data_IF_765805069803
#
_entry.id   IF_765805069803
#
_cell.length_a   1.000
_cell.length_b   1.000
_cell.length_c   1.000
_cell.angle_alpha   90.00
_cell.angle_beta   90.00
_cell.angle_gamma   90.00
#
_symmetry.space_group_name_H-M   'P 1'
#
loop_
_entity.id
_entity.type
_entity.pdbx_description
1 polymer ?
#
# COMPACT_ATOMS: atom_id res chain seq x y z
N UNK A 1 14.32 -15.56 -3.08
CA UNK A 1 13.72 -14.62 -3.51
C UNK A 1 13.30 -13.16 -2.58
N UNK A 2 13.60 -11.88 -2.88
CA UNK A 2 12.90 -11.05 -2.01
C UNK A 2 11.91 -10.28 -2.53
N UNK A 3 10.86 -9.76 -1.82
CA UNK A 3 9.96 -8.86 -2.01
C UNK A 3 9.73 -7.68 -1.04
N UNK A 4 9.92 -6.79 -1.56
CA UNK A 4 10.12 -5.15 -0.69
C UNK A 4 8.38 -4.91 -1.23
N UNK A 5 7.79 -4.80 -0.50
CA UNK A 5 5.89 -4.56 -0.15
C UNK A 5 6.10 -3.12 0.56
N UNK A 6 6.16 -1.93 -0.64
CA UNK A 6 6.54 -0.68 -0.09
C UNK A 6 4.65 -0.17 -0.48
N UNK A 7 4.34 0.45 0.79
CA UNK A 7 3.11 1.31 0.47
C UNK A 7 3.25 2.78 -0.06
N UNK A 8 2.54 3.18 -0.56
CA UNK A 8 2.56 4.11 -1.18
C UNK A 8 2.81 5.36 -0.54
N UNK A 9 3.73 6.46 -0.77
CA UNK A 9 3.77 8.07 0.32
C UNK A 9 2.63 8.65 0.94
N UNK A 10 2.65 9.35 1.67
CA UNK A 10 1.34 10.46 2.24
C UNK A 10 1.05 11.05 0.95
N UNK A 11 -0.51 10.43 1.08
CA UNK A 11 -1.27 11.47 -0.22
C UNK A 11 -2.08 12.38 0.39
N UNK A 12 -2.51 13.49 -0.47
CA UNK A 12 -4.13 14.22 0.21
C UNK A 12 -5.01 13.70 0.31
N UNK A 13 -5.18 12.10 0.28
CA UNK A 13 -6.45 11.82 0.94
C UNK A 13 -6.02 10.96 2.22
N UNK A 14 -5.00 11.00 2.76
CA UNK A 14 -4.61 10.38 3.90
C UNK A 14 -4.32 11.90 4.90
N UNK A 15 -4.73 12.68 4.59
CA UNK A 15 -4.70 13.90 5.46
C UNK A 15 -5.92 14.85 4.92
N UNK A 16 -6.58 14.43 3.93
CA UNK A 16 -8.19 15.60 3.74
C UNK A 16 -8.81 14.47 3.64
N UNK A 17 -10.21 14.04 3.85
CA UNK A 17 -10.64 12.30 2.95
C UNK A 17 -11.39 13.63 2.15
N UNK A 18 -12.18 14.85 1.85
CA UNK A 18 -12.09 15.37 0.57
C UNK A 18 -11.39 15.48 -0.80
N UNK A 19 -9.99 15.11 -0.52
CA UNK A 19 -9.60 14.68 -1.74
C UNK A 19 -9.65 13.24 -2.70
N UNK A 20 -10.58 12.74 -1.92
CA UNK A 20 -11.71 11.68 -2.68
C UNK A 20 -12.65 11.93 -3.30
N UNK A 21 -13.70 12.53 -2.79
CA UNK A 21 -14.22 13.44 -3.71
C UNK A 21 -13.99 14.40 -4.83
N UNK A 22 -12.92 15.26 -4.91
CA UNK A 22 -12.34 16.12 -5.53
C UNK A 22 -12.06 15.85 -6.99
N UNK A 23 -10.76 14.71 -6.56
CA UNK A 23 -9.72 13.77 -7.60
C UNK A 23 -10.50 12.49 -7.86
N UNK A 24 -11.17 12.08 -7.18
CA UNK A 24 -11.53 10.36 -7.37
C UNK A 24 -10.75 9.59 -6.56
N UNK A 25 -10.57 8.50 -6.09
CA UNK A 25 -9.92 7.09 -5.44
C UNK A 25 -8.26 7.26 -6.22
N UNK A 26 -8.58 7.10 -7.50
CA UNK A 26 -7.39 6.68 -8.38
C UNK A 26 -6.85 7.66 -8.73
N UNK A 27 -6.94 8.69 -8.65
CA UNK A 27 -6.49 10.52 -9.07
C UNK A 27 -6.05 11.23 -8.09
N UNK A 28 -6.01 10.64 -6.79
CA UNK A 28 -5.50 11.20 -5.26
C UNK A 28 -3.98 11.57 -5.47
N UNK A 29 -3.12 12.38 -5.39
CA UNK A 29 -2.19 12.33 -5.72
C UNK A 29 -1.16 12.53 -4.35
N UNK A 30 -0.01 12.18 -4.24
CA UNK A 30 0.91 12.39 -3.13
C UNK A 30 1.04 13.91 -2.52
N UNK A 31 1.41 13.98 -1.59
CA UNK A 31 1.94 15.47 -0.98
C UNK A 31 2.96 15.40 -1.29
N UNK A 32 3.87 16.91 -0.99
CA UNK A 32 5.47 16.61 -1.09
C UNK A 32 6.11 15.90 -0.09
N UNK A 33 5.25 15.95 1.24
CA UNK A 33 5.98 15.20 2.54
C UNK A 33 5.76 13.31 1.78
N UNK A 34 5.06 12.90 1.22
CA UNK A 34 4.79 11.61 1.19
C UNK A 34 6.02 11.60 -0.71
N UNK A 35 6.27 12.00 -1.39
CA UNK A 35 7.10 11.84 -2.57
C UNK A 35 9.08 11.64 -1.62
N UNK A 36 8.98 12.55 -0.53
CA UNK A 36 10.38 12.33 -0.08
C UNK A 36 10.68 11.10 1.01
N UNK A 37 9.19 10.69 1.70
CA UNK A 37 9.11 9.49 1.99
C UNK A 37 9.35 8.60 1.44
N UNK A 38 9.05 8.07 0.39
CA UNK A 38 8.92 7.46 -0.94
C UNK A 38 10.43 7.37 -1.52
N UNK A 39 11.04 8.96 -1.20
CA UNK A 39 12.63 8.72 -1.90
C UNK A 39 13.40 7.63 -1.13
N UNK A 40 13.11 8.23 0.18
CA UNK A 40 13.61 7.46 1.15
C UNK A 40 13.70 5.56 1.09
N UNK A 41 12.19 5.37 0.77
CA UNK A 41 11.91 4.23 0.95
C UNK A 41 12.49 3.48 -0.18
N UNK A 42 13.16 4.41 -1.16
CA UNK A 42 13.94 3.93 -2.27
C UNK A 42 15.43 3.49 -2.01
N UNK A 43 15.79 4.62 -1.18
CA UNK A 43 17.50 4.89 -0.05
C UNK A 43 17.61 3.87 0.27
N UNK A 44 16.62 3.07 1.10
CA UNK A 44 16.39 2.01 1.89
C UNK A 44 16.69 0.70 1.37
N UNK A 45 15.90 0.39 0.21
CA UNK A 45 16.13 -0.58 -0.41
C UNK A 45 17.61 -0.89 -1.21
N UNK A 46 18.03 0.69 -1.69
CA UNK A 46 19.68 0.26 -2.27
C UNK A 46 20.53 0.42 -1.62
N UNK A 47 20.37 0.45 -0.58
CA UNK A 47 21.54 0.51 0.52
C UNK A 47 21.48 -0.97 1.28
N UNK A 48 20.35 -1.77 1.43
CA UNK A 48 19.81 -3.09 1.15
C UNK A 48 20.43 -3.58 0.38
N UNK A 49 20.46 -3.38 -1.07
CA UNK A 49 20.93 -4.31 -2.09
C UNK A 49 22.47 -4.29 -2.14
N UNK A 50 23.20 -3.08 -1.80
CA UNK A 50 24.30 -2.47 -1.71
C UNK A 50 25.57 -3.29 -0.46
N UNK A 51 24.48 -3.60 0.33
CA UNK A 51 25.07 -4.71 1.39
C UNK A 51 25.15 -6.18 0.97
N UNK A 52 24.45 -6.74 -0.13
CA UNK A 52 24.54 -8.49 -0.45
C UNK A 52 26.05 -8.38 -1.27
N UNK A 53 26.21 -9.82 -1.47
CA UNK A 53 27.29 -9.92 -2.13
C UNK A 53 26.46 -9.54 -3.46
N UNK A 54 28.05 -9.34 -4.52
CA UNK A 54 27.38 -8.69 -6.04
C UNK A 54 26.75 -10.18 -6.49
N UNK A 55 27.33 -11.17 -6.63
CA UNK A 55 26.98 -12.54 -6.95
C UNK A 55 25.15 -12.78 -7.19
N UNK A 56 24.70 -12.27 -5.78
CA UNK A 56 23.28 -12.11 -4.93
C UNK A 56 22.34 -10.98 -4.96
N UNK A 57 23.18 -10.12 -5.64
CA UNK A 57 22.46 -8.96 -5.50
C UNK A 57 21.50 -8.87 -6.73
N UNK A 58 20.94 -9.14 -8.16
CA UNK A 58 20.53 -9.66 -8.74
C UNK A 58 19.51 -8.28 -9.23
N UNK A 59 18.94 -7.89 -10.19
CA UNK A 59 17.75 -6.65 -10.38
C UNK A 59 17.26 -6.51 -9.53
N UNK A 60 16.19 -5.70 -9.06
CA UNK A 60 14.87 -5.33 -9.03
C UNK A 60 13.67 -4.90 -9.76
N UNK A 61 13.32 -5.72 -9.97
CA UNK A 61 11.38 -5.84 -11.00
C UNK A 61 10.73 -4.82 -10.03
N UNK A 62 10.00 -4.05 -10.62
CA UNK A 62 9.10 -3.14 -9.95
C UNK A 62 7.54 -3.19 -10.65
N UNK A 63 7.15 -3.75 -9.45
CA UNK A 63 5.65 -3.65 -10.02
C UNK A 63 4.43 -2.46 -9.03
N UNK A 64 4.20 -1.98 -9.52
CA UNK A 64 3.09 -0.80 -9.15
C UNK A 64 1.75 -0.69 -9.74
N UNK A 65 0.74 -0.02 -8.13
CA UNK A 65 -1.00 -0.08 -8.88
C UNK A 65 -0.85 0.98 -9.63
N UNK A 66 -2.17 0.99 -10.81
CA UNK A 66 -2.24 2.30 -11.79
C UNK A 66 -2.45 3.37 -10.64
N UNK A 67 -2.73 3.59 -9.34
CA UNK A 67 -3.25 4.93 -9.20
C UNK A 67 -2.27 5.76 -8.69
N UNK A 68 -2.68 7.18 -8.69
CA UNK A 68 -1.62 8.01 -9.56
C UNK A 68 -1.02 8.13 -7.95
N UNK A 69 -1.33 7.79 -6.64
CA UNK A 69 -0.35 8.15 -5.38
C UNK A 69 0.75 6.96 -5.61
N UNK A 70 0.35 6.16 -6.38
CA UNK A 70 1.45 4.85 -6.24
C UNK A 70 2.62 4.74 -7.65
N UNK A 71 2.18 5.56 -8.42
CA UNK A 71 2.93 6.27 -9.66
C UNK A 71 3.64 7.19 -9.16
N UNK A 72 3.59 7.61 -8.53
CA UNK A 72 4.35 9.51 -8.55
C UNK A 72 5.09 8.45 -6.89
N UNK A 73 4.78 7.80 -6.19
CA UNK A 73 5.76 6.97 -5.10
C UNK A 73 6.70 6.00 -5.85
N UNK A 74 6.35 5.20 -6.89
CA UNK A 74 7.21 4.88 -8.16
C UNK A 74 8.46 5.24 -8.67
N UNK A 75 7.83 6.63 -8.84
CA UNK A 75 8.72 7.52 -9.12
C UNK A 75 10.40 8.36 -9.06
N UNK A 76 9.45 8.31 -6.96
CA UNK A 76 10.44 8.66 -6.29
C UNK A 76 11.16 7.80 -5.78
N UNK A 77 10.74 6.44 -5.81
CA UNK A 77 11.72 5.52 -5.18
C UNK A 77 12.85 5.27 -6.36
N UNK A 78 11.95 5.47 -7.38
CA UNK A 78 12.93 5.15 -8.61
C UNK A 78 14.86 6.50 -8.60
N UNK A 79 14.33 7.69 -7.77
CA UNK A 79 14.98 8.46 -8.34
C UNK A 79 16.51 7.94 -6.96
N UNK A 80 16.27 7.51 -5.88
CA UNK A 80 16.94 7.38 -5.26
C UNK A 80 17.40 5.61 -5.15
N UNK A 81 17.53 4.76 -6.51
CA UNK A 81 18.20 3.64 -7.33
C UNK A 81 19.05 4.01 -7.58
N UNK A 82 19.87 3.31 -7.97
CA UNK A 82 20.97 3.54 -8.84
C UNK A 82 20.58 2.36 -10.20
N UNK A 83 21.12 3.37 -11.02
CA UNK A 83 20.16 2.43 -12.31
C UNK A 83 20.67 0.88 -12.87
N UNK A 84 21.51 0.71 -12.65
CA UNK A 84 22.14 -0.58 -12.56
C UNK A 84 21.60 -1.45 -11.46
N UNK A 85 21.03 -0.92 -10.93
CA UNK A 85 20.11 -1.79 -9.69
C UNK A 85 18.38 -2.56 -10.18
N UNK A 86 18.41 -1.58 -10.78
CA UNK A 86 16.53 -1.51 -11.30
C UNK A 86 16.46 -2.28 -12.79
N UNK A 87 15.47 -3.04 -12.72
CA UNK A 87 15.42 -4.11 -13.90
C UNK A 87 13.89 -3.64 -14.52
N UNK A 88 13.09 -4.87 -14.68
CA UNK A 88 11.66 -4.19 -15.05
C UNK A 88 10.74 -3.43 -14.54
N UNK A 89 10.01 -2.84 -15.17
CA UNK A 89 8.87 -1.84 -14.34
C UNK A 89 7.80 -2.06 -15.32
N UNK A 90 7.14 -2.54 -14.18
CA UNK A 90 5.53 -2.76 -14.91
C UNK A 90 4.55 -2.37 -13.87
N UNK A 91 3.15 -1.94 -14.67
CA UNK A 91 1.76 -1.94 -13.72
C UNK A 91 1.21 -3.01 -13.59
N UNK A 92 0.31 -3.18 -12.95
CA UNK A 92 -0.70 -4.00 -12.88
C UNK A 92 -2.11 -3.70 -11.95
N UNK A 93 -2.97 -3.54 -13.02
CA UNK A 93 -4.55 -3.21 -11.92
C UNK A 93 -4.81 -4.42 -11.28
N UNK A 94 -4.26 -5.21 -10.65
CA UNK A 94 -4.72 -6.31 -9.82
C UNK A 94 -4.06 -5.84 -8.26
N UNK A 95 -3.16 -4.75 -8.41
CA UNK A 95 -2.67 -4.37 -6.87
C UNK A 95 -3.10 -3.00 -6.93
N UNK A 96 -4.60 -2.52 -7.57
CA UNK A 96 -5.12 -1.29 -6.90
C UNK A 96 -5.58 -1.74 -5.24
N UNK A 97 -6.19 0.07 -4.50
CA UNK A 97 -6.64 -0.68 -3.07
C UNK A 97 -7.89 -1.51 -3.69
N UNK A 98 -8.22 -1.53 -2.46
CA UNK A 98 -9.52 -2.11 -1.75
C UNK A 98 -10.67 -1.19 -2.21
N UNK A 99 -11.63 -1.52 -3.16
CA UNK A 99 -12.37 -0.44 -3.82
C UNK A 99 -13.38 -0.47 -2.24
N UNK A 100 -13.89 0.56 -1.93
CA UNK A 100 -14.99 0.59 -0.76
C UNK A 100 -16.38 1.05 -1.15
N UNK A 101 -16.64 1.09 -2.83
CA UNK A 101 -18.08 1.18 -3.30
C UNK A 101 -18.55 2.79 -2.86
N UNK A 102 -19.82 2.04 -2.51
CA UNK A 102 -20.54 3.86 -1.73
C UNK A 102 -19.85 4.31 -0.32
N UNK A 103 -18.86 3.96 0.06
CA UNK A 103 -18.41 4.19 0.98
C UNK A 103 -17.34 5.30 0.72
N UNK A 104 -16.42 4.97 -0.61
CA UNK A 104 -14.97 5.21 -1.40
C UNK A 104 -15.26 6.48 -0.42
N UNK A 105 -15.72 7.74 -1.02
CA UNK A 105 -15.58 9.19 -0.16
C UNK A 105 -16.24 9.77 0.56
N UNK A 106 -16.67 8.32 1.86
CA UNK A 106 -16.67 8.82 3.12
C UNK A 106 -16.59 7.88 4.43
N UNK A 107 -15.57 8.31 5.05
CA UNK A 107 -14.60 8.18 5.91
C UNK A 107 -15.75 7.75 7.30
N UNK A 108 -16.37 8.68 7.48
CA UNK A 108 -16.96 8.64 8.60
C UNK A 108 -18.04 7.75 8.89
N UNK A 109 -18.03 7.36 9.70
CA UNK A 109 -19.31 6.07 9.90
C UNK A 109 -20.27 6.63 10.56
N UNK A 110 -20.91 7.40 11.20
CA UNK A 110 -21.72 8.34 11.35
C UNK A 110 -22.29 9.09 10.29
N UNK A 111 -21.50 9.65 9.35
CA UNK A 111 -21.52 9.84 8.00
C UNK A 111 -22.72 8.69 6.91
N UNK A 112 -21.51 7.99 6.71
CA UNK A 112 -22.09 6.87 6.26
C UNK A 112 -23.55 6.35 6.52
N UNK A 113 -23.79 6.08 7.52
CA UNK A 113 -25.14 5.61 8.59
C UNK A 113 -26.28 6.58 8.35
N UNK A 114 -25.89 7.95 7.64
CA UNK A 114 -26.95 8.93 7.86
C UNK A 114 -27.36 8.64 6.21
N UNK A 115 -26.48 9.00 5.54
CA UNK A 115 -26.39 9.18 3.56
C UNK A 115 -27.06 7.32 3.16
N UNK A 116 -26.44 6.67 3.84
CA UNK A 116 -26.59 5.05 3.22
C UNK A 116 -27.36 4.05 4.20
N UNK A 117 -28.56 4.21 5.12
CA UNK A 117 -28.99 3.95 6.42
C UNK A 117 -28.77 2.23 6.32
N UNK A 118 -29.62 1.53 5.21
CA UNK A 118 -29.68 0.26 4.86
C UNK A 118 -28.44 -0.65 4.56
N UNK A 119 -27.56 0.32 3.68
CA UNK A 119 -26.64 -0.37 3.18
C UNK A 119 -25.77 -0.75 4.16
N UNK A 120 -25.98 0.57 4.89
CA UNK A 120 -24.53 0.37 6.44
C UNK A 120 -24.65 -0.44 7.36
N UNK A 121 -26.19 -0.65 7.45
CA UNK A 121 -26.68 -1.59 8.68
C UNK A 121 -26.71 -2.83 8.19
N UNK A 122 -26.60 -3.44 6.87
CA UNK A 122 -26.21 -4.68 6.32
C UNK A 122 -24.90 -4.88 6.52
N UNK A 123 -24.52 -3.77 5.63
CA UNK A 123 -22.42 -3.88 5.86
C UNK A 123 -22.02 -4.37 7.43
N UNK A 124 -22.83 -3.19 8.54
CA UNK A 124 -22.11 -3.55 9.96
C UNK A 124 -22.43 -5.13 10.28
N UNK A 125 -23.44 -5.48 9.99
CA UNK A 125 -24.19 -6.67 10.10
C UNK A 125 -23.37 -7.95 9.45
N UNK A 126 -22.96 -7.65 8.53
CA UNK A 126 -22.00 -8.63 7.98
C UNK A 126 -20.60 -8.31 8.57
N UNK A 127 -19.78 -7.40 9.03
CA UNK A 127 -19.15 -7.06 9.86
C UNK A 127 -19.00 -7.67 10.72
N UNK A 128 -19.93 -7.81 11.94
CA UNK A 128 -19.91 -8.39 13.44
C UNK A 128 -20.27 -10.28 13.14
N UNK A 129 -20.85 -10.41 11.89
CA UNK A 129 -20.97 -11.89 12.39
C UNK A 129 -20.03 -12.51 11.92
N UNK A 130 -19.39 -12.06 10.60
CA UNK A 130 -18.17 -12.81 9.74
C UNK A 130 -17.21 -12.23 10.07
N UNK A 131 -16.54 -10.88 10.49
CA UNK A 131 -15.50 -10.61 10.61
C UNK A 131 -15.30 -9.06 9.55
N UNK A 132 -13.98 -9.05 9.75
CA UNK A 132 -14.11 -7.14 8.89
C UNK A 132 -13.42 -7.97 7.93
N UNK A 133 -13.20 -8.94 6.98
CA UNK A 133 -12.28 -9.47 6.22
C UNK A 133 -13.23 -10.32 4.85
N UNK A 134 -14.44 -10.63 5.39
CA UNK A 134 -15.40 -10.86 4.18
C UNK A 134 -16.71 -10.09 4.40
N UNK A 135 -16.79 -8.68 5.21
CA UNK A 135 -17.52 -7.87 5.35
C UNK A 135 -17.54 -6.92 3.80
N UNK A 136 -18.40 -6.99 2.36
CA UNK A 136 -18.26 -6.16 1.50
C UNK A 136 -18.57 -5.23 1.83
N UNK A 137 -18.56 -3.94 1.74
CA UNK A 137 -18.80 -2.10 1.47
C UNK A 137 -19.95 -2.65 -0.02
N UNK A 138 -21.19 -1.91 0.58
CA UNK A 138 -21.73 -1.49 -1.16
C UNK A 138 -20.97 -1.11 -2.09
N UNK A 139 -21.40 -2.42 -3.51
CA UNK A 139 -20.87 -2.31 -4.48
C UNK A 139 -19.19 -2.16 -4.64
N UNK A 140 -18.79 -2.38 -3.42
CA UNK A 140 -17.21 -2.24 -3.20
C UNK A 140 -16.62 -3.61 -3.13
N UNK A 141 -15.16 -3.97 -3.06
CA UNK A 141 -14.46 -5.25 -2.72
C UNK A 141 -14.51 -5.42 -0.97
N UNK A 142 -14.87 -7.08 -0.33
CA UNK A 142 -14.30 -7.36 0.28
C UNK A 142 -12.85 -7.48 0.98
N UNK A 143 -12.17 -7.68 1.82
CA UNK A 143 -10.81 -7.63 1.87
C UNK A 143 -10.36 -8.96 1.14
N UNK A 144 -11.27 -10.26 1.36
CA UNK A 144 -11.49 -11.61 0.53
C UNK A 144 -10.75 -11.20 -1.09
N UNK A 145 -11.87 -10.23 -1.46
CA UNK A 145 -11.82 -9.99 -2.58
C UNK A 145 -10.48 -9.63 -3.21
N UNK A 146 -10.16 -8.98 -2.18
CA UNK A 146 -8.82 -8.13 -2.21
C UNK A 146 -7.35 -9.21 -2.24
N UNK A 147 -7.64 -10.78 -1.68
CA UNK A 147 -6.53 -11.00 -0.89
C UNK A 147 -6.91 -12.31 -2.70
N UNK A 148 -8.05 -12.47 -2.98
CA UNK A 148 -8.22 -13.59 -4.17
C UNK A 148 -7.59 -12.69 -5.30
N UNK A 149 -7.84 -11.39 -5.74
CA UNK A 149 -7.22 -10.53 -7.16
C UNK A 149 -5.79 -10.40 -6.90
N UNK A 150 -4.83 -10.28 -5.46
CA UNK A 150 -3.44 -10.14 -5.33
C UNK A 150 -3.27 -11.90 -5.55
N UNK A 151 -4.01 -12.85 -5.46
CA UNK A 151 -2.91 -14.28 -5.44
C UNK A 151 -3.09 -14.38 -6.95
N UNK A 152 -3.83 -14.06 -7.72
CA UNK A 152 -3.45 -13.94 -9.29
C UNK A 152 -2.71 -13.05 -9.56
N UNK A 153 -2.19 -12.15 -9.49
CA UNK A 153 -1.25 -11.29 -9.54
C UNK A 153 0.36 -12.15 -8.66
N UNK A 154 0.40 -12.20 -7.66
CA UNK A 154 1.49 -13.59 -7.47
C UNK A 154 1.69 -14.74 -8.40
N UNK A 155 0.78 -15.21 -8.69
CA UNK A 155 0.96 -16.24 -10.29
C UNK A 155 1.70 -15.61 -11.05
N UNK A 156 1.38 -14.09 -11.43
CA UNK A 156 2.33 -14.10 -12.55
C UNK A 156 3.74 -13.39 -11.83
N UNK A 157 4.26 -12.82 -11.07
CA UNK A 157 5.23 -12.82 -10.22
C UNK A 157 6.14 -14.01 -9.95
N UNK A 158 5.42 -14.59 -9.43
CA UNK A 158 6.33 -16.29 -9.61
C UNK A 158 6.40 -17.08 -10.66
N UNK A 159 5.74 -16.76 -11.71
CA UNK A 159 6.21 -17.49 -12.89
C UNK A 159 7.23 -16.29 -13.79
N UNK A 160 7.57 -15.05 -13.44
CA UNK A 160 8.26 -14.45 -13.94
C UNK A 160 9.56 -14.49 -13.25
N UNK A 161 9.57 -14.86 -12.07
CA UNK A 161 11.00 -15.11 -10.83
C UNK A 161 11.11 -16.51 -11.65
N UNK A 162 13.03 -16.09 -12.52
CA UNK A 162 13.87 -17.13 -12.90
C UNK A 162 14.56 -17.49 -11.78
N UNK A 163 15.02 -16.84 -10.85
CA UNK A 163 15.99 -17.34 -9.68
C UNK A 163 15.26 -16.53 -8.26
N UNK A 164 15.82 -17.69 -7.49
CA UNK A 164 15.39 -17.10 -5.65
C UNK A 164 16.97 -16.37 -5.48
N UNK A 165 17.14 -15.64 -6.60
CA UNK A 165 18.18 -14.50 -6.19
C UNK A 165 17.13 -12.61 -6.62
N UNK A 166 16.20 -13.26 -7.03
CA UNK A 166 15.57 -12.12 -7.70
C UNK A 166 14.98 -10.88 -6.65
N UNK A 167 14.74 -9.66 -6.99
CA UNK A 167 14.08 -9.34 -6.18
C UNK A 167 13.21 -8.45 -6.82
N UNK A 168 11.83 -8.28 -6.56
CA UNK A 168 11.11 -7.76 -6.62
C UNK A 168 10.62 -6.62 -5.33
N UNK A 169 10.11 -4.96 -6.17
CA UNK A 169 9.20 -4.52 -5.48
C UNK A 169 7.96 -4.07 -5.53
N UNK A 170 6.82 -3.93 -4.89
CA UNK A 170 5.73 -3.74 -4.93
C UNK A 170 5.55 -2.88 -4.34
N UNK A 171 5.12 -1.79 -5.12
CA UNK A 171 4.77 -0.71 -4.55
C UNK A 171 2.78 -0.30 -4.57
N UNK A 172 2.30 -0.78 -3.23
CA UNK A 172 1.05 -0.50 -3.47
C UNK A 172 0.20 0.56 -2.09
N UNK A 173 -0.50 -0.40 -1.68
CA UNK A 173 -1.66 0.41 -0.74
C UNK A 173 -1.73 -0.71 0.85
N UNK A 174 -2.36 -0.26 1.66
CA UNK A 174 -2.40 -0.71 2.80
C UNK A 174 -2.64 -1.79 3.01
N UNK A 175 -4.40 -2.47 2.34
CA UNK A 175 -5.07 -3.64 2.40
C UNK A 175 -4.33 -4.55 0.91
N UNK A 176 -3.78 -3.86 0.25
CA UNK A 176 -3.29 -4.37 -0.93
C UNK A 176 -2.20 -5.45 -0.60
N UNK A 177 -0.92 -4.71 0.08
CA UNK A 177 0.11 -4.85 0.49
C UNK A 177 0.16 -5.64 1.80
N UNK A 178 -0.95 -5.83 2.56
CA UNK A 178 -1.32 -6.76 3.76
C UNK A 178 -1.82 -7.96 2.68
N UNK A 179 -2.75 -8.02 1.75
CA UNK A 179 -3.31 -9.35 1.12
C UNK A 179 -2.27 -10.18 0.70
N UNK A 180 -1.24 -9.57 0.06
CA UNK A 180 0.39 -10.04 -0.38
C UNK A 180 1.43 -10.75 0.13
N UNK A 181 1.12 -10.17 1.92
CA UNK A 181 1.91 -11.12 2.90
C UNK A 181 1.39 -12.02 3.12
N UNK A 182 -0.31 -11.88 3.52
CA UNK A 182 -1.16 -12.71 3.71
C UNK A 182 -0.76 -14.10 2.89
N UNK A 183 -1.25 -13.86 1.28
CA UNK A 183 -0.88 -14.78 0.36
C UNK A 183 0.48 -15.83 0.37
N UNK A 184 1.50 -14.67 -0.21
CA UNK A 184 2.42 -15.25 0.15
C UNK A 184 3.16 -16.19 1.47
N UNK A 185 2.90 -15.93 2.14
CA UNK A 185 2.95 -16.37 3.62
C UNK A 185 2.44 -17.49 4.69
N UNK A 186 1.79 -17.36 4.03
CA UNK A 186 0.30 -18.30 3.96
C UNK A 186 -0.19 -17.52 5.92
N UNK A 187 -0.66 -16.59 5.85
CA UNK A 187 -0.95 -16.43 7.35
C UNK A 187 -2.49 -16.37 7.53
N UNK A 188 -2.68 -16.33 8.33
CA UNK A 188 -4.48 -16.73 8.53
C UNK A 188 -5.46 -15.33 8.56
N UNK A 189 -6.43 -16.02 8.74
CA UNK A 189 -7.46 -14.39 8.71
C UNK A 189 -7.73 -13.83 9.48
N UNK A 190 -7.01 -14.57 11.04
CA UNK A 190 -7.30 -14.09 12.31
C UNK A 190 -6.02 -13.36 12.35
N UNK A 191 -4.39 -13.62 11.55
CA UNK A 191 -3.94 -12.33 11.28
C UNK A 191 -4.20 -11.23 10.73
N UNK A 192 -5.31 -11.54 9.43
CA UNK A 192 -5.18 -10.15 8.41
C UNK A 192 -6.26 -9.15 9.89
N UNK A 193 -7.11 -10.08 10.39
CA UNK A 193 -7.95 -8.92 10.81
C UNK A 193 -7.08 -7.94 12.48
N UNK A 194 -5.86 -8.96 12.83
CA UNK A 194 -5.56 -7.97 13.70
C UNK A 194 -4.25 -7.27 13.34
N UNK A 195 -3.67 -7.50 12.00
CA UNK A 195 -2.45 -6.48 11.64
C UNK A 195 -3.41 -5.42 11.18
N UNK A 196 -2.58 -4.64 11.20
CA UNK A 196 -2.47 -2.87 10.98
C UNK A 196 -1.98 -2.92 9.55
N UNK A 197 -2.55 -1.60 8.80
CA UNK A 197 -1.88 -1.33 8.22
C UNK A 197 -0.55 -0.49 8.19
N UNK A 198 0.62 -1.32 7.00
CA UNK A 198 2.17 -0.53 6.89
C UNK A 198 1.50 1.18 6.76
N UNK A 199 2.81 1.79 7.91
CA UNK A 199 2.69 3.64 7.56
C UNK A 199 2.97 3.92 6.26
N UNK A 200 3.05 4.63 5.65
CA UNK A 200 2.67 5.49 4.06
C UNK A 200 4.62 5.11 3.73
N UNK A 201 4.55 5.21 2.86
CA UNK A 201 6.41 4.48 2.75
C UNK A 201 6.88 3.60 3.22
N UNK A 202 6.09 2.75 4.22
CA UNK A 202 7.03 1.60 4.72
C UNK A 202 7.58 0.54 3.65
N UNK A 203 8.54 0.00 3.87
CA UNK A 203 9.24 -0.92 2.94
C UNK A 203 9.20 -2.50 4.54
N UNK A 204 8.25 -3.33 4.04
CA UNK A 204 8.26 -4.69 4.39
C UNK A 204 8.97 -5.40 3.39
N UNK A 205 10.15 -6.28 3.81
CA UNK A 205 11.16 -7.38 3.01
C UNK A 205 10.16 -8.46 3.62
N UNK A 206 10.38 -9.47 2.40
CA UNK A 206 9.90 -10.68 2.76
C UNK A 206 11.18 -11.39 1.72
N UNK A 207 12.05 -12.17 2.92
CA UNK A 207 12.99 -12.43 2.53
C UNK A 207 12.61 -14.20 2.47
N UNK A 208 13.76 -15.44 1.90
CA UNK A 208 14.04 -16.62 2.34
C UNK A 208 14.16 -17.23 0.99
N UNK A 209 14.08 -18.75 1.31
CA UNK A 209 14.15 -19.70 0.24
C UNK A 209 13.10 -20.90 0.26
N UNK A 210 12.67 -21.88 -0.94
CA UNK A 210 11.71 -23.05 -1.06
C UNK A 210 11.90 -23.59 0.08
N UNK A 211 13.54 -23.67 0.72
CA UNK A 211 14.17 -24.78 1.45
C UNK A 211 14.13 -24.76 2.63
N UNK A 212 14.28 -23.49 2.98
CA UNK A 212 13.88 -22.59 4.43
C UNK A 212 13.06 -21.94 4.88
N UNK A 213 11.85 -21.88 3.92
CA UNK A 213 10.95 -20.90 4.07
C UNK A 213 10.96 -19.42 3.68
N UNK A 214 10.29 -18.37 4.34
CA UNK A 214 10.00 -17.08 4.26
C UNK A 214 9.55 -16.38 5.36
N UNK A 215 10.37 -15.30 5.69
CA UNK A 215 10.08 -14.32 6.99
C UNK A 215 9.62 -12.99 6.51
N UNK A 216 8.78 -12.34 6.68
CA UNK A 216 8.91 -10.72 6.65
C UNK A 216 9.74 -9.71 7.85
N UNK A 217 10.23 -8.69 7.78
CA UNK A 217 10.69 -7.89 8.76
C UNK A 217 10.08 -6.27 7.55
N UNK A 218 10.43 -5.62 9.02
CA UNK A 218 10.13 -3.86 8.62
C UNK A 218 11.82 -3.78 8.23
N UNK A 219 11.66 -3.52 7.37
CA UNK A 219 12.98 -2.73 6.31
C UNK A 219 13.26 -1.22 6.63
N UNK A 220 12.28 -0.49 6.37
CA UNK A 220 12.18 0.65 6.78
C UNK A 220 11.38 1.14 7.11
N UNK A 221 10.99 2.41 7.77
CA UNK A 221 10.03 2.91 9.13
C UNK A 221 10.21 4.22 8.61
N UNK A 222 8.72 4.91 7.55
CA UNK A 222 9.19 6.21 7.21
C UNK A 222 8.61 7.54 8.19
N UNK A 223 8.86 7.95 8.26
CA UNK A 223 9.04 9.23 9.16
C UNK A 223 7.61 9.78 9.25
N UNK A 224 7.00 10.13 10.14
CA UNK A 224 5.64 10.88 10.31
C UNK A 224 6.12 12.41 10.15
N UNK A 225 5.19 12.74 10.00
CA UNK A 225 5.34 14.27 9.17
C UNK A 225 5.51 15.50 10.74
N UNK A 226 6.90 16.01 10.84
CA UNK A 226 6.72 16.80 12.43
C UNK A 226 5.52 17.71 12.25
N UNK A 227 5.43 17.69 13.57
CA UNK A 227 4.13 19.05 14.04
C UNK A 227 4.79 20.71 13.45
N UNK A 228 4.02 21.61 13.15
CA UNK A 228 4.37 22.42 12.24
C UNK A 228 4.50 22.60 10.95
N UNK A 229 4.97 21.19 10.14
CA UNK A 229 5.00 21.26 8.72
C UNK A 229 3.30 21.10 8.17
N UNK A 230 2.63 21.78 8.95
CA UNK A 230 1.19 22.01 8.32
C UNK A 230 0.85 22.82 7.36
N UNK A 231 1.54 24.03 7.97
CA UNK A 231 1.28 25.29 7.16
C UNK A 231 2.11 25.40 5.90
N UNK A 232 2.50 24.23 5.19
CA UNK A 232 3.07 24.03 3.46
C UNK A 232 1.76 23.70 2.96
N UNK A 233 0.77 22.77 3.99
CA UNK A 233 -0.01 22.25 3.03
C UNK A 233 -0.97 22.97 2.65
N UNK A 234 -1.43 24.16 3.63
CA UNK A 234 -2.40 25.29 3.17
C UNK A 234 -1.84 26.32 2.52
N UNK A 235 -0.68 26.33 2.13
CA UNK A 235 -0.05 27.13 1.37
C UNK A 235 0.12 26.51 0.01
N UNK A 236 0.04 25.10 -0.03
CA UNK A 236 -0.10 24.42 -1.53
C UNK A 236 -1.27 23.89 -2.20
N UNK A 237 -2.39 23.99 -1.15
CA UNK A 237 -3.67 23.47 -1.24
C UNK A 237 -4.44 24.40 -1.05
N UNK A 238 -4.74 26.00 -0.37
CA UNK A 238 -5.55 26.33 -0.05
C UNK A 238 -6.22 26.46 1.53
N UNK A 239 -6.46 27.32 1.73
CA UNK A 239 -6.80 26.86 3.41
C UNK A 239 -8.28 26.28 4.26
N UNK A 240 -8.60 25.73 3.12
CA UNK A 240 -9.87 24.46 3.88
C UNK A 240 -9.03 23.33 3.92
N UNK A 241 -8.16 22.75 3.77
CA UNK A 241 -7.08 22.00 4.14
C UNK A 241 -7.69 21.25 5.55
N UNK A 242 -8.52 20.76 6.13
CA UNK A 242 -8.66 20.42 7.49
C UNK A 242 -7.77 19.14 8.21
N UNK A 243 -6.74 19.15 8.27
CA UNK A 243 -5.79 18.28 8.75
C UNK A 243 -6.41 17.28 9.65
N UNK A 244 -7.12 16.00 9.55
CA UNK A 244 -7.29 15.41 10.85
C UNK A 244 -6.28 14.30 11.27
N UNK A 245 -6.62 14.46 12.37
CA UNK A 245 -5.02 14.17 13.40
C UNK A 245 -5.75 12.70 12.94
N UNK A 246 -4.52 11.68 12.90
CA UNK A 246 -4.70 9.74 12.33
C UNK A 246 -5.20 9.36 13.95
N UNK A 247 -6.50 9.26 14.01
CA UNK A 247 -7.19 8.34 15.18
C UNK A 247 -6.82 6.54 14.74
N UNK A 248 -6.22 6.61 15.46
CA UNK A 248 -6.26 4.99 16.05
C UNK A 248 -7.35 4.32 15.54
N UNK A 249 -7.20 3.56 14.65
CA UNK A 249 -8.81 2.69 14.56
C UNK A 249 -8.42 1.08 14.09
#
# INVERSE_FOLDING_TARGET
>A
MRLFLVRHGESLGNINEQAYRQFGDHNVPLTQWGYRQASEAGGAIASFLRALPSARRGKLHIWYSPFLRTRQSKDALLEALPESFVGDIREDYLLREQDFGLFTEIYDHAERKQKFPEEFEKWARLRNNSGKFYARPPDGESRADVAQRVRLFLQTVMRDAEHDDDNVAIVGHGVTNRAVEMNFLHHSVDWFERSDNPGNADVTLIEGTRSHGYQSILLHQACDREPGQESELRDAYGADVTITPKGGG
#
